data_IF_396100555891
#
_entry.id   IF_396100555891
#
_cell.length_a   1.000
_cell.length_b   1.000
_cell.length_c   1.000
_cell.angle_alpha   90.00
_cell.angle_beta   90.00
_cell.angle_gamma   90.00
#
_symmetry.space_group_name_H-M   'P 1'
#
loop_
_entity.id
_entity.type
_entity.pdbx_description
1 polymer ?
#
# COMPACT_ATOMS: atom_id res chain seq x y z
N UNK A 1 -30.45 21.01 22.77
CA UNK A 1 -29.69 19.57 22.96
C UNK A 1 -28.35 19.76 22.07
N UNK A 2 -27.21 20.25 22.64
CA UNK A 2 -25.98 20.36 21.50
C UNK A 2 -25.44 18.75 21.56
N UNK A 3 -25.28 18.43 19.76
CA UNK A 3 -24.69 17.52 19.80
C UNK A 3 -23.60 17.50 19.13
N UNK A 4 -22.22 16.91 19.60
CA UNK A 4 -20.89 17.37 19.39
C UNK A 4 -20.03 17.20 17.80
N UNK A 5 -19.13 18.10 18.03
CA UNK A 5 -18.73 18.88 16.56
C UNK A 5 -18.78 17.45 15.61
N UNK A 6 -19.05 17.99 14.13
CA UNK A 6 -18.58 17.78 13.13
C UNK A 6 -16.94 17.20 12.68
N UNK A 7 -17.07 16.06 12.63
CA UNK A 7 -15.65 15.81 12.34
C UNK A 7 -15.32 16.51 11.05
N UNK A 8 -14.08 16.89 10.81
CA UNK A 8 -13.82 17.77 9.53
C UNK A 8 -13.62 17.03 8.52
N UNK A 9 -13.79 17.46 7.21
CA UNK A 9 -13.94 16.07 6.00
C UNK A 9 -12.58 15.63 5.97
N UNK A 10 -12.70 14.29 5.67
CA UNK A 10 -11.54 13.68 6.03
C UNK A 10 -11.53 13.38 4.53
N UNK A 11 -10.25 13.17 3.60
CA UNK A 11 -10.13 12.75 2.43
C UNK A 11 -9.31 11.37 2.37
N UNK A 12 -9.42 10.45 1.42
CA UNK A 12 -9.24 9.65 1.09
C UNK A 12 -8.41 8.65 -0.31
N UNK A 13 -7.56 8.41 -0.04
CA UNK A 13 -6.73 7.26 -1.96
C UNK A 13 -7.32 5.97 -1.72
N UNK A 14 -7.88 6.03 -2.79
CA UNK A 14 -7.87 4.28 -3.16
C UNK A 14 -7.59 4.04 -4.61
N UNK A 15 -7.42 2.85 -4.24
CA UNK A 15 -6.97 2.16 -5.89
C UNK A 15 -7.89 0.89 -6.05
N UNK A 16 -8.89 0.73 -7.16
CA UNK A 16 -9.42 -0.68 -7.21
C UNK A 16 -8.12 -1.29 -8.16
N UNK A 17 -8.54 -2.70 -7.75
CA UNK A 17 -8.32 -3.91 -8.52
C UNK A 17 -9.07 -5.65 -8.61
N UNK A 18 -8.25 -5.93 -9.54
CA UNK A 18 -9.11 -6.80 -9.97
C UNK A 18 -8.11 -8.17 -9.97
N UNK A 19 -8.92 -8.82 -9.20
CA UNK A 19 -7.33 -10.75 -8.56
C UNK A 19 -7.89 -11.56 -9.56
N UNK A 20 -7.20 -12.17 -10.20
CA UNK A 20 -7.82 -13.32 -11.50
C UNK A 20 -6.82 -14.51 -10.83
N UNK A 21 -7.56 -15.43 -10.14
CA UNK A 21 -6.43 -16.91 -10.12
C UNK A 21 -5.93 -17.71 -11.25
N UNK A 22 -4.76 -18.11 -11.80
CA UNK A 22 -4.83 -18.38 -12.80
C UNK A 22 -3.83 -19.63 -12.69
N UNK A 23 -3.59 -20.30 -11.49
CA UNK A 23 -2.57 -20.80 -11.23
C UNK A 23 -2.60 -22.30 -11.24
N UNK A 24 -4.25 -22.56 -11.75
CA UNK A 24 -4.32 -24.23 -12.56
C UNK A 24 -4.91 -24.80 -11.04
N UNK A 25 -5.54 -24.10 -10.16
CA UNK A 25 -6.10 -24.39 -8.76
C UNK A 25 -6.66 -23.57 -7.83
N UNK A 26 -8.01 -24.09 -7.35
CA UNK A 26 -8.16 -22.98 -6.47
C UNK A 26 -7.06 -22.67 -4.89
N UNK A 27 -7.02 -21.27 -4.83
CA UNK A 27 -5.92 -20.86 -3.99
C UNK A 27 -6.12 -19.91 -2.46
N UNK A 28 -6.06 -19.86 -1.69
CA UNK A 28 -6.61 -18.92 -0.21
C UNK A 28 -5.89 -17.67 -0.75
N UNK A 29 -6.55 -16.45 -0.93
CA UNK A 29 -6.29 -15.16 -1.49
C UNK A 29 -5.87 -14.04 -0.26
N UNK A 30 -4.86 -13.78 0.62
CA UNK A 30 -4.54 -13.23 1.62
C UNK A 30 -3.61 -11.87 1.12
N UNK A 31 -4.52 -10.59 0.46
CA UNK A 31 -3.47 -9.97 0.35
C UNK A 31 -3.14 -9.06 1.46
N UNK A 32 -1.57 -8.42 1.15
CA UNK A 32 -1.11 -7.34 2.12
C UNK A 32 -0.79 -6.19 1.04
N UNK A 33 -1.77 -5.80 1.12
CA UNK A 33 -1.73 -4.06 0.73
C UNK A 33 -0.70 -2.81 1.04
N UNK A 34 0.37 -2.41 0.60
CA UNK A 34 0.80 -1.16 1.48
C UNK A 34 1.31 -0.29 0.83
N UNK A 35 0.96 0.77 0.79
CA UNK A 35 1.41 2.09 0.57
C UNK A 35 2.66 2.52 1.04
N UNK A 36 3.85 2.85 0.37
CA UNK A 36 5.19 3.36 1.23
C UNK A 36 5.61 4.63 0.46
N UNK A 37 5.20 5.92 1.17
CA UNK A 37 5.91 7.03 0.74
C UNK A 37 7.06 7.66 1.29
N UNK A 38 7.71 8.44 0.26
CA UNK A 38 8.46 8.96 0.39
C UNK A 38 8.94 10.78 0.11
N UNK A 39 8.98 11.40 1.62
CA UNK A 39 9.62 12.69 1.44
C UNK A 39 10.61 12.78 1.02
N UNK A 40 11.05 13.28 0.12
CA UNK A 40 12.67 14.07 -0.30
C UNK A 40 12.32 15.04 1.31
N UNK A 41 14.52 15.46 0.96
CA UNK A 41 14.44 16.69 1.99
C UNK A 41 15.26 17.07 0.90
N UNK A 42 14.96 18.54 0.97
CA UNK A 42 15.70 19.72 0.01
C UNK A 42 16.72 20.14 1.04
N UNK A 43 17.11 19.27 1.97
CA UNK A 43 18.46 19.71 2.72
C UNK A 43 19.71 18.99 2.21
N UNK A 44 20.65 19.74 2.05
CA UNK A 44 22.03 19.44 1.94
C UNK A 44 22.10 18.14 3.07
N UNK A 45 23.02 16.56 2.73
CA UNK A 45 23.00 15.91 3.29
C UNK A 45 23.99 16.36 5.02
N UNK A 46 24.83 16.89 4.31
CA UNK A 46 25.56 17.46 6.10
C UNK A 46 24.95 18.26 6.75
N UNK A 47 23.75 18.93 6.75
CA UNK A 47 22.75 20.18 7.59
C UNK A 47 21.57 18.88 8.03
N UNK A 48 21.24 17.39 7.76
CA UNK A 48 19.74 16.48 7.80
C UNK A 48 20.24 16.63 9.77
N UNK A 49 21.67 16.39 10.30
CA UNK A 49 21.55 15.96 11.92
C UNK A 49 21.28 17.49 12.42
N UNK A 50 21.25 18.32 12.09
CA UNK A 50 21.03 20.36 13.22
C UNK A 50 19.12 20.21 12.71
N UNK A 51 18.74 19.61 11.56
CA UNK A 51 17.22 19.60 11.60
C UNK A 51 16.62 18.26 10.99
N UNK A 52 16.32 17.53 12.17
CA UNK A 52 16.22 16.32 11.68
C UNK A 52 14.20 16.04 11.78
N UNK A 53 13.67 17.09 11.99
CA UNK A 53 12.63 17.25 10.97
C UNK A 53 12.07 17.59 9.57
N UNK A 54 13.15 18.14 8.96
CA UNK A 54 13.95 18.26 7.35
C UNK A 54 14.00 17.08 7.05
N UNK A 55 14.19 15.85 7.53
CA UNK A 55 15.36 14.74 7.16
C UNK A 55 14.44 13.91 6.20
N UNK A 56 14.70 12.98 5.25
CA UNK A 56 13.95 12.13 4.68
C UNK A 56 13.22 11.50 4.72
N UNK A 57 12.33 10.74 4.81
CA UNK A 57 11.30 10.03 5.20
C UNK A 57 10.40 9.11 4.58
N UNK A 58 10.21 7.55 4.93
CA UNK A 58 9.54 7.09 4.43
C UNK A 58 8.42 6.86 5.48
N UNK A 59 7.23 6.41 4.91
CA UNK A 59 5.62 6.61 5.47
C UNK A 59 5.60 5.12 5.18
N UNK A 60 5.28 4.36 5.81
CA UNK A 60 4.56 2.82 5.55
C UNK A 60 3.28 2.89 5.96
N UNK A 61 1.87 2.85 4.73
CA UNK A 61 0.69 2.92 5.46
C UNK A 61 0.17 1.69 5.12
N UNK A 62 -0.71 0.79 5.80
CA UNK A 62 -1.27 -0.37 5.12
C UNK A 62 -2.74 0.19 4.40
N UNK A 63 -3.02 -0.44 3.59
CA UNK A 63 -4.83 -0.24 3.62
C UNK A 63 -5.37 -0.58 4.43
N UNK A 64 -6.39 0.49 4.69
CA UNK A 64 -7.30 0.72 5.85
C UNK A 64 -8.08 -0.73 5.78
N UNK A 65 -8.27 -1.69 6.79
CA UNK A 65 -9.18 -2.55 6.79
C UNK A 65 -10.18 -2.09 7.89
N UNK A 66 -11.79 -2.57 7.93
CA UNK A 66 -12.53 -2.15 8.85
C UNK A 66 -13.02 -0.46 8.65
N UNK A 67 -12.85 -0.01 7.80
CA UNK A 67 -13.33 1.30 7.67
C UNK A 67 -14.68 1.69 7.84
N UNK A 68 -14.77 2.68 8.58
CA UNK A 68 -16.54 3.40 7.93
C UNK A 68 -17.05 3.04 7.05
N UNK A 69 -17.90 1.93 6.80
CA UNK A 69 -19.00 1.69 5.53
C UNK A 69 -19.67 2.26 4.57
N UNK A 70 -19.37 4.17 5.33
CA UNK A 70 -19.83 5.05 4.32
C UNK A 70 -18.38 5.41 3.35
N UNK A 71 -17.43 5.10 3.55
CA UNK A 71 -16.07 5.10 2.78
C UNK A 71 -16.18 4.07 1.37
N UNK A 72 -16.46 3.06 1.65
CA UNK A 72 -16.75 1.91 0.78
C UNK A 72 -17.65 2.11 -0.29
N UNK A 73 -19.35 2.27 0.73
CA UNK A 73 -20.03 2.59 -0.43
C UNK A 73 -20.43 4.15 -1.01
N UNK A 74 -19.32 4.81 -0.63
CA UNK A 74 -19.26 6.05 -1.21
C UNK A 74 -18.51 5.53 -2.85
N UNK A 75 -17.36 4.84 -2.75
CA UNK A 75 -16.24 4.45 -3.99
C UNK A 75 -17.33 3.37 -4.91
N UNK A 76 -17.43 2.21 -3.84
CA UNK A 76 -18.94 1.44 -4.48
C UNK A 76 -19.99 2.54 -5.72
N UNK A 77 -20.43 3.42 -5.04
CA UNK A 77 -21.57 4.10 -6.16
C UNK A 77 -21.25 4.87 -7.23
N UNK A 78 -20.03 5.47 -6.84
CA UNK A 78 -18.74 6.36 -7.72
C UNK A 78 -18.71 5.25 -8.70
N UNK A 79 -18.13 4.14 -8.48
CA UNK A 79 -17.72 2.96 -9.64
C UNK A 79 -18.81 1.95 -10.18
N UNK A 80 -20.21 1.85 -10.06
CA UNK A 80 -21.19 1.22 -9.80
C UNK A 80 -21.32 0.82 -11.73
N UNK A 81 -21.00 1.67 -12.09
CA UNK A 81 -21.20 1.44 -13.82
C UNK A 81 -19.88 0.65 -14.73
N UNK A 82 -18.78 0.89 -13.95
CA UNK A 82 -17.25 0.18 -14.00
C UNK A 82 -17.17 -1.09 -13.78
N UNK A 83 -17.29 -1.37 -12.31
CA UNK A 83 -17.25 -2.22 -11.22
C UNK A 83 -18.81 -2.23 -10.48
N UNK A 84 -19.38 -3.04 -11.19
CA UNK A 84 -20.75 -3.03 -10.36
C UNK A 84 -20.60 -4.34 -9.60
N UNK A 85 -19.78 -5.12 -9.24
CA UNK A 85 -19.67 -6.27 -8.25
C UNK A 85 -18.21 -5.81 -7.34
N UNK A 86 -18.04 -4.80 -7.35
CA UNK A 86 -17.20 -4.43 -6.59
C UNK A 86 -17.01 -5.17 -5.00
N UNK A 87 -16.47 -5.80 -4.01
CA UNK A 87 -16.21 -6.18 -3.27
C UNK A 87 -16.36 -5.18 -1.98
N UNK A 88 -16.24 -5.60 -0.83
CA UNK A 88 -15.35 -4.68 0.68
C UNK A 88 -14.24 -5.61 0.33
N UNK A 89 -13.03 -4.79 0.66
CA UNK A 89 -11.69 -5.45 1.29
C UNK A 89 -11.50 -6.72 2.10
N UNK A 90 -12.22 -6.83 3.07
CA UNK A 90 -12.62 -8.03 3.80
C UNK A 90 -13.38 -8.88 3.22
N UNK A 91 -14.16 -8.40 2.38
CA UNK A 91 -15.06 -9.62 1.38
C UNK A 91 -14.21 -10.41 0.32
N UNK A 92 -13.29 -9.53 -0.12
CA UNK A 92 -11.73 -10.01 -0.72
C UNK A 92 -11.11 -11.76 -0.56
N UNK A 93 -11.05 -11.64 0.83
CA UNK A 93 -10.05 -12.19 1.80
C UNK A 93 -10.88 -13.76 1.47
N UNK A 94 -9.75 -14.79 1.70
CA UNK A 94 -10.13 -16.13 1.41
C UNK A 94 -10.16 -16.81 0.04
N UNK A 95 -10.61 -18.19 0.11
CA UNK A 95 -10.54 -18.96 -1.05
C UNK A 95 -11.25 -18.23 -2.52
N UNK A 96 -9.90 -18.20 -3.26
CA UNK A 96 -10.56 -17.61 -4.81
C UNK A 96 -10.25 -18.76 -6.05
N UNK A 97 -11.36 -19.25 -6.76
CA UNK A 97 -11.47 -19.84 -7.65
C UNK A 97 -10.79 -19.62 -8.62
N UNK A 98 -10.08 -21.04 -9.68
CA UNK A 98 -9.65 -20.92 -10.59
C UNK A 98 -10.45 -20.04 -11.57
N UNK A 99 -9.51 -19.02 -12.49
CA UNK A 99 -10.44 -18.66 -13.66
C UNK A 99 -11.04 -17.11 -13.67
N UNK A 100 -11.41 -16.43 -15.03
CA UNK A 100 -11.43 -15.08 -14.85
C UNK A 100 -13.28 -15.24 -14.59
N UNK A 101 -13.86 -15.75 -14.46
CA UNK A 101 -15.14 -15.63 -14.30
C UNK A 101 -14.85 -15.54 -12.62
N UNK A 102 -14.48 -16.09 -12.03
CA UNK A 102 -14.45 -16.02 -10.68
C UNK A 102 -13.52 -14.91 -10.26
N UNK A 103 -13.18 -14.38 -10.96
CA UNK A 103 -12.20 -12.75 -10.79
C UNK A 103 -13.48 -11.77 -9.49
N UNK A 104 -11.90 -11.13 -8.40
CA UNK A 104 -12.54 -10.58 -7.40
C UNK A 104 -12.91 -8.94 -7.96
N UNK A 105 -13.05 -8.64 -7.85
CA UNK A 105 -13.23 -6.80 -7.74
C UNK A 105 -13.07 -6.39 -6.29
N UNK A 106 -12.16 -5.16 -5.68
CA UNK A 106 -11.90 -4.64 -4.73
C UNK A 106 -11.04 -3.47 -4.64
N UNK A 107 -10.71 -2.90 -3.46
CA UNK A 107 -10.68 -1.45 -3.58
C UNK A 107 -9.81 -1.80 -2.50
N UNK A 108 -8.11 -1.05 -2.25
CA UNK A 108 -7.25 -0.82 -1.63
C UNK A 108 -7.85 0.74 -1.12
N UNK A 109 -7.66 1.15 0.16
CA UNK A 109 -8.39 2.65 0.68
C UNK A 109 -6.89 2.49 1.45
N UNK A 110 -6.63 3.98 1.15
CA UNK A 110 -5.94 4.70 2.45
C UNK A 110 -6.13 6.08 2.95
N UNK A 111 -5.65 6.65 4.26
CA UNK A 111 -5.59 7.64 4.21
C UNK A 111 -5.23 8.64 3.38
N UNK A 112 -5.43 9.95 3.42
CA UNK A 112 -4.48 11.10 2.93
C UNK A 112 -3.34 10.96 2.72
N UNK A 113 -2.46 11.49 1.63
CA UNK A 113 -1.18 12.22 1.29
C UNK A 113 -0.32 12.87 2.25
N UNK A 114 0.60 13.01 2.38
CA UNK A 114 1.40 14.12 3.29
C UNK A 114 1.95 14.75 1.70
N UNK A 115 0.97 16.28 1.74
CA UNK A 115 1.64 17.16 0.46
C UNK A 115 2.74 17.09 0.29
N UNK A 116 3.94 16.83 0.68
CA UNK A 116 5.31 16.86 0.71
C UNK A 116 5.76 15.75 -0.05
N UNK A 117 5.27 14.27 -0.08
CA UNK A 117 5.03 13.18 -0.51
C UNK A 117 5.31 13.47 -2.17
N UNK A 118 6.52 13.36 -2.96
CA UNK A 118 6.80 13.46 -4.31
C UNK A 118 6.45 11.85 -4.88
N UNK A 119 6.62 11.19 -4.04
CA UNK A 119 6.67 9.52 -4.52
C UNK A 119 6.11 8.68 -3.77
N UNK A 120 5.55 7.44 -4.49
CA UNK A 120 4.81 6.44 -3.45
C UNK A 120 5.12 5.05 -4.74
N UNK A 121 4.99 3.92 -3.41
CA UNK A 121 5.03 2.65 -4.14
C UNK A 121 3.65 2.14 -3.34
N UNK A 122 3.10 1.01 -4.12
CA UNK A 122 1.78 0.31 -3.58
C UNK A 122 2.67 -1.24 -4.01
N UNK A 123 2.75 -2.06 -2.57
CA UNK A 123 3.53 -3.14 -2.71
C UNK A 123 2.48 -4.09 -2.26
N UNK A 124 1.68 -4.89 -3.29
CA UNK A 124 1.00 -6.20 -2.96
C UNK A 124 1.58 -7.62 -2.83
N UNK A 125 1.46 -8.06 -1.63
CA UNK A 125 2.19 -8.82 -1.73
C UNK A 125 0.60 -10.20 -1.34
N UNK A 126 1.34 -11.62 -1.74
CA UNK A 126 0.33 -13.09 -1.25
C UNK A 126 -0.59 -13.11 -2.72
N UNK A 127 0.41 -12.62 -4.03
CA UNK A 127 -0.08 -12.92 -5.21
C UNK A 127 0.42 -13.97 -5.64
N UNK A 128 1.61 -14.51 -5.56
CA UNK A 128 2.06 -15.96 -5.87
C UNK A 128 2.07 -16.95 -4.96
N UNK A 129 2.47 -16.59 -3.76
CA UNK A 129 2.60 -17.20 -2.30
C UNK A 129 4.22 -17.62 -2.51
N UNK A 130 5.02 -17.11 -3.43
CA UNK A 130 6.70 -17.20 -3.59
C UNK A 130 7.20 -16.35 -2.41
N UNK A 131 8.25 -17.71 -1.75
CA UNK A 131 8.58 -16.86 -0.26
C UNK A 131 10.09 -17.68 -0.60
N UNK A 132 11.28 -16.51 -0.34
CA UNK A 132 12.31 -17.11 0.18
C UNK A 132 13.17 -16.49 0.96
N UNK A 133 14.27 -17.26 1.91
CA UNK A 133 14.86 -17.06 2.83
C UNK A 133 15.90 -16.41 2.10
N UNK A 134 16.27 -14.91 2.93
CA UNK A 134 18.11 -14.84 2.15
C UNK A 134 18.65 -14.48 4.01
N UNK A 135 19.67 -14.60 3.74
CA UNK A 135 21.07 -14.05 4.94
C UNK A 135 20.82 -12.63 4.94
N UNK A 136 20.83 -12.47 6.32
CA UNK A 136 20.53 -10.54 6.65
C UNK A 136 22.42 -10.55 6.70
N UNK A 137 22.10 -9.29 5.25
CA UNK A 137 24.03 -8.71 5.42
C UNK A 137 24.54 -8.14 6.16
N UNK A 138 24.00 -7.59 7.49
CA UNK A 138 24.31 -6.91 8.94
C UNK A 138 23.90 -7.75 9.88
N UNK A 139 23.76 -9.40 9.64
CA UNK A 139 24.22 -9.71 11.50
C UNK A 139 25.46 -9.84 11.75
N UNK A 140 25.58 -9.58 12.95
CA UNK A 140 26.35 -9.85 14.03
C UNK A 140 26.46 -10.47 14.51
N UNK A 141 28.13 -11.86 14.34
CA UNK A 141 27.88 -12.54 14.97
C UNK A 141 28.25 -12.69 16.42
N UNK A 142 28.46 -11.52 16.74
CA UNK A 142 29.15 -11.52 18.15
C UNK A 142 28.20 -10.92 19.09
N UNK A 143 26.61 -10.98 18.83
CA UNK A 143 25.50 -11.05 19.57
C UNK A 143 24.51 -11.64 19.14
N UNK A 144 23.67 -12.37 20.19
CA UNK A 144 22.81 -13.21 20.07
C UNK A 144 21.52 -12.99 18.98
N UNK A 145 21.40 -14.05 18.26
CA UNK A 145 20.31 -13.80 17.04
C UNK A 145 18.82 -13.73 17.95
N UNK A 146 18.42 -12.33 17.17
CA UNK A 146 17.16 -11.43 17.87
C UNK A 146 16.58 -11.00 16.17
N UNK A 147 15.57 -9.96 17.14
CA UNK A 147 14.41 -9.57 16.23
C UNK A 147 14.98 -8.81 15.66
N UNK A 148 16.32 -7.86 16.44
CA UNK A 148 16.66 -6.79 15.97
C UNK A 148 18.16 -7.25 15.45
N UNK A 149 18.76 -8.65 15.57
CA UNK A 149 19.82 -9.02 15.01
C UNK A 149 19.34 -10.90 14.42
N UNK A 150 18.44 -10.67 13.38
CA UNK A 150 17.98 -12.06 12.88
C UNK A 150 19.81 -12.55 11.81
N UNK A 151 19.37 -13.87 11.96
CA UNK A 151 20.11 -14.41 10.89
C UNK A 151 20.12 -14.14 9.30
N UNK A 152 18.36 -14.44 9.31
CA UNK A 152 18.17 -14.48 7.86
C UNK A 152 16.66 -13.85 7.89
N UNK A 153 15.85 -13.43 6.62
CA UNK A 153 15.20 -12.59 6.51
C UNK A 153 13.90 -13.52 5.58
N UNK A 154 12.92 -14.13 5.91
CA UNK A 154 11.83 -14.38 5.15
C UNK A 154 11.16 -13.42 4.18
N UNK A 155 11.42 -13.49 3.02
CA UNK A 155 11.16 -12.44 1.90
C UNK A 155 10.09 -13.26 1.04
N UNK A 156 9.00 -12.21 0.43
CA UNK A 156 7.76 -12.86 -0.31
C UNK A 156 7.50 -11.77 -1.13
N UNK A 157 7.43 -12.72 -2.71
CA UNK A 157 7.19 -11.72 -3.91
C UNK A 157 6.05 -11.26 -3.77
N UNK A 158 6.38 -10.00 -4.32
CA UNK A 158 5.52 -8.84 -4.00
C UNK A 158 5.96 -8.19 -5.31
N UNK A 159 4.82 -7.31 -5.49
CA UNK A 159 4.13 -6.84 -6.75
C UNK A 159 4.47 -5.45 -6.25
N UNK A 160 5.40 -4.43 -6.75
CA UNK A 160 5.37 -3.00 -6.82
C UNK A 160 5.06 -2.33 -7.46
N UNK A 161 3.73 -1.13 -7.55
CA UNK A 161 3.66 -0.59 -8.38
C UNK A 161 3.92 0.94 -8.37
N UNK A 162 5.02 1.40 -8.53
CA UNK A 162 5.53 2.97 -8.18
C UNK A 162 4.97 3.89 -8.51
N UNK A 163 4.25 4.98 -8.18
CA UNK A 163 3.65 6.15 -8.83
C UNK A 163 4.74 7.40 -8.31
N UNK A 164 4.75 8.53 -9.49
CA UNK A 164 5.11 9.78 -8.84
C UNK A 164 3.79 10.86 -8.83
N UNK A 165 3.94 11.85 -8.40
CA UNK A 165 2.89 13.06 -8.23
C UNK A 165 3.55 14.13 -8.85
N UNK A 166 3.47 14.38 -9.91
CA UNK A 166 3.84 15.45 -10.30
C UNK A 166 3.22 17.15 -9.59
N UNK A 167 3.77 17.82 -9.86
CA UNK A 167 3.55 19.29 -9.50
C UNK A 167 4.78 19.51 -8.11
N UNK A 168 4.58 20.47 -7.47
CA UNK A 168 4.89 21.41 -6.08
C UNK A 168 4.09 21.06 -5.30
N UNK A 169 4.24 21.03 -3.77
CA UNK A 169 3.35 20.87 -2.52
C UNK A 169 1.73 21.24 -2.70
N UNK A 170 2.16 22.77 -3.13
CA UNK A 170 0.23 22.97 -3.11
C UNK A 170 -0.63 22.63 -4.46
N UNK A 171 -0.07 22.25 -4.92
CA UNK A 171 -0.38 21.61 -6.26
C UNK A 171 -0.60 19.96 -6.64
N UNK A 172 -0.16 19.68 -5.63
CA UNK A 172 0.06 17.86 -5.43
C UNK A 172 -0.84 17.30 -4.79
N UNK A 173 -2.06 17.85 -4.08
CA UNK A 173 -2.88 17.05 -3.19
C UNK A 173 -3.97 16.95 -4.51
N UNK A 174 -3.94 17.76 -5.59
CA UNK A 174 -5.15 17.62 -6.65
C UNK A 174 -4.24 16.89 -7.96
N UNK A 175 -3.34 16.44 -7.96
CA UNK A 175 -2.18 15.95 -8.91
C UNK A 175 -2.70 14.21 -8.84
N UNK A 176 -2.95 14.05 -10.35
CA UNK A 176 -2.68 12.46 -10.97
C UNK A 176 -1.60 11.68 -10.92
N UNK A 177 -1.93 10.76 -10.21
CA UNK A 177 -0.71 9.71 -9.83
C UNK A 177 -0.20 9.35 -11.40
N UNK A 178 1.10 9.85 -11.43
CA UNK A 178 1.78 9.22 -12.91
C UNK A 178 2.41 7.71 -12.66
N UNK A 179 1.58 6.58 -12.97
CA UNK A 179 2.13 4.99 -13.23
C UNK A 179 3.63 5.26 -13.54
N UNK A 180 4.74 4.30 -13.17
CA UNK A 180 5.89 4.00 -13.21
C UNK A 180 5.73 2.57 -13.81
N UNK A 181 6.88 2.07 -14.11
CA UNK A 181 7.15 0.52 -14.46
C UNK A 181 7.07 -0.09 -13.06
N UNK A 182 6.06 -1.08 -13.36
CA UNK A 182 5.57 -2.08 -12.39
C UNK A 182 6.82 -3.19 -12.43
N UNK A 183 6.91 -3.84 -11.20
CA UNK A 183 7.86 -5.07 -11.54
C UNK A 183 7.34 -6.07 -9.70
N UNK A 184 8.47 -6.77 -9.94
CA UNK A 184 7.84 -7.68 -9.06
C UNK A 184 9.27 -7.89 -8.22
N UNK A 185 8.95 -7.64 -6.55
CA UNK A 185 10.18 -7.49 -5.61
C UNK A 185 10.01 -9.21 -4.70
N UNK A 186 11.45 -8.89 -4.30
CA UNK A 186 11.13 -9.82 -2.60
C UNK A 186 11.44 -8.73 -1.54
N UNK A 187 10.62 -9.01 -0.51
CA UNK A 187 10.93 -7.88 0.40
C UNK A 187 9.66 -8.79 1.52
#
# INVERSE_FOLDING_TARGET
MRLAASEAPKTYWYMLYRVVNTTGEDRDFLPVIERVAEIDSELPALQVDDRPGEAPRLLVAPALVGLDPAVFRAIRDRHAKTHPFLVAPVESIGRIKQGADYAVDSVAIFEDLDPKVSRFTLYVGGLTGERTVISNPSFNAKEPASDTNPRSFVVQKTLAIPYVLPGDEQTRPAAEPLLKRVTWVMR
#
